data_IF_389493105266
#
_entry.id   IF_389493105266
#
_cell.length_a   1.000
_cell.length_b   1.000
_cell.length_c   1.000
_cell.angle_alpha   90.00
_cell.angle_beta   90.00
_cell.angle_gamma   90.00
#
_symmetry.space_group_name_H-M   'P 1'
#
loop_
_entity.id
_entity.type
_entity.pdbx_description
1 polymer ?
#
# COMPACT_ATOMS: atom_id res chain seq x y z
N UNK A 1 38.21 -65.72 -38.60
CA UNK A 1 37.21 -65.61 -37.55
C UNK A 1 37.65 -64.75 -36.38
N UNK A 2 37.52 -63.26 -36.78
CA UNK A 2 37.96 -62.44 -35.34
C UNK A 2 37.34 -61.53 -34.73
N UNK A 3 37.41 -61.67 -33.23
CA UNK A 3 36.70 -61.52 -32.31
C UNK A 3 36.62 -59.92 -32.03
N UNK A 4 36.35 -58.68 -32.61
CA UNK A 4 36.27 -57.57 -32.19
C UNK A 4 35.41 -57.05 -30.61
N UNK A 5 36.50 -56.84 -29.28
CA UNK A 5 35.90 -56.64 -28.38
C UNK A 5 35.33 -55.03 -28.65
N UNK A 6 34.80 -54.56 -27.65
CA UNK A 6 34.09 -53.29 -28.06
C UNK A 6 34.68 -52.62 -26.51
N UNK A 7 35.58 -51.11 -26.61
CA UNK A 7 35.93 -50.42 -26.05
C UNK A 7 35.10 -48.91 -25.01
N UNK A 8 35.21 -49.52 -23.59
CA UNK A 8 34.34 -48.96 -23.08
C UNK A 8 35.05 -47.11 -22.68
N UNK A 9 34.13 -46.13 -23.40
CA UNK A 9 34.80 -44.85 -23.15
C UNK A 9 34.15 -44.00 -21.82
N UNK A 10 34.59 -44.37 -20.42
CA UNK A 10 34.25 -43.67 -19.66
C UNK A 10 33.75 -42.41 -19.80
N UNK A 11 32.78 -41.58 -19.64
CA UNK A 11 32.52 -39.92 -20.38
C UNK A 11 32.68 -39.50 -18.16
N UNK A 12 33.68 -38.94 -17.87
CA UNK A 12 33.34 -38.63 -16.48
C UNK A 12 33.05 -36.76 -16.88
N UNK A 13 31.61 -36.96 -16.41
CA UNK A 13 30.79 -35.40 -16.02
C UNK A 13 31.79 -35.23 -14.83
N UNK A 14 32.74 -33.91 -15.10
CA UNK A 14 33.21 -32.82 -13.89
C UNK A 14 31.51 -32.12 -13.58
N UNK A 15 30.78 -32.44 -12.65
CA UNK A 15 29.87 -31.38 -11.96
C UNK A 15 30.42 -30.55 -11.18
N UNK A 16 30.79 -29.12 -11.91
CA UNK A 16 31.52 -27.64 -11.22
C UNK A 16 30.39 -27.42 -10.30
N UNK A 17 30.30 -27.49 -8.70
CA UNK A 17 29.54 -27.05 -7.81
C UNK A 17 30.00 -25.21 -8.15
N UNK A 18 28.75 -25.02 -8.25
CA UNK A 18 29.02 -23.21 -8.01
C UNK A 18 28.60 -23.24 -6.46
N UNK A 19 29.39 -22.90 -5.53
CA UNK A 19 29.40 -22.06 -4.42
C UNK A 19 28.58 -20.74 -4.82
N UNK A 20 27.14 -20.54 -4.48
CA UNK A 20 26.60 -19.34 -4.23
C UNK A 20 27.17 -18.66 -3.12
N UNK A 21 28.04 -17.71 -3.04
CA UNK A 21 28.32 -17.11 -1.80
C UNK A 21 27.34 -16.26 -1.38
N UNK A 22 26.80 -16.65 0.15
CA UNK A 22 25.89 -15.89 0.45
C UNK A 22 26.51 -14.47 1.00
N UNK A 23 25.87 -13.51 0.47
CA UNK A 23 25.95 -11.78 0.78
C UNK A 23 25.60 -11.98 1.66
N UNK A 24 26.72 -11.45 3.12
CA UNK A 24 26.64 -11.05 4.22
C UNK A 24 26.26 -9.70 4.41
N UNK A 25 24.79 -9.62 5.10
CA UNK A 25 23.97 -7.91 5.12
C UNK A 25 24.92 -7.80 6.40
N UNK A 26 24.78 -6.25 6.05
CA UNK A 26 25.81 -5.48 7.45
C UNK A 26 25.04 -5.54 7.90
N UNK A 27 25.55 -5.71 9.41
CA UNK A 27 24.80 -5.64 10.58
C UNK A 27 24.46 -4.39 11.35
N UNK A 28 23.38 -4.43 11.88
CA UNK A 28 22.68 -2.99 12.40
C UNK A 28 23.53 -1.77 13.05
N UNK A 29 24.65 -2.77 13.56
CA UNK A 29 25.82 -1.58 13.93
C UNK A 29 26.81 -0.70 13.32
N UNK A 30 26.42 -0.98 11.75
CA UNK A 30 27.48 -0.39 10.72
C UNK A 30 27.00 1.00 10.38
N UNK A 31 25.71 1.39 10.52
CA UNK A 31 24.77 2.13 10.14
C UNK A 31 25.04 3.68 11.05
N UNK A 32 25.90 3.28 12.21
CA UNK A 32 25.79 5.11 12.97
C UNK A 32 27.01 5.51 12.38
N UNK A 33 27.15 6.15 11.03
CA UNK A 33 28.35 6.95 10.48
C UNK A 33 27.25 8.67 10.85
N UNK A 34 27.29 9.71 11.68
CA UNK A 34 27.22 10.94 11.55
C UNK A 34 27.24 11.66 10.76
N UNK A 35 26.84 11.97 9.44
CA UNK A 35 25.84 12.76 8.90
C UNK A 35 25.05 13.65 8.35
N UNK A 36 24.02 14.59 8.79
CA UNK A 36 23.23 15.22 8.58
C UNK A 36 23.18 15.37 6.96
N UNK A 37 23.19 14.26 6.04
CA UNK A 37 22.42 13.96 5.04
C UNK A 37 21.15 14.31 5.07
N UNK A 38 20.98 15.80 4.41
CA UNK A 38 19.59 16.81 4.20
C UNK A 38 19.31 15.89 3.55
N UNK A 39 17.93 14.85 4.01
CA UNK A 39 17.18 14.15 2.81
C UNK A 39 16.60 14.87 1.96
N UNK A 40 16.98 15.29 0.92
CA UNK A 40 16.05 15.99 -0.57
C UNK A 40 15.48 15.02 -0.59
N UNK A 41 14.02 15.79 -0.74
CA UNK A 41 13.23 15.08 -1.33
C UNK A 41 13.13 15.16 -3.14
N UNK A 42 13.30 14.24 -3.71
CA UNK A 42 13.63 14.74 -5.16
C UNK A 42 12.47 13.71 -6.05
N UNK A 43 12.01 14.15 -6.90
CA UNK A 43 11.19 13.70 -8.04
C UNK A 43 12.05 13.61 -9.59
N UNK A 44 11.74 12.13 -9.62
CA UNK A 44 12.82 11.42 -11.00
C UNK A 44 11.00 11.43 -11.90
N UNK A 45 11.40 11.69 -13.27
CA UNK A 45 10.71 10.78 -14.32
C UNK A 45 11.85 9.66 -14.22
N UNK A 46 10.79 8.58 -14.53
CA UNK A 46 11.15 7.52 -14.58
C UNK A 46 11.15 7.37 -17.02
N UNK A 47 10.27 7.22 -16.83
CA UNK A 47 9.02 7.15 -18.53
C UNK A 47 8.14 7.79 -18.30
N UNK A 48 7.76 7.83 -19.83
CA UNK A 48 6.90 8.75 -20.33
C UNK A 48 5.55 8.95 -19.25
N UNK A 49 5.38 7.94 -17.89
CA UNK A 49 4.28 8.35 -17.35
C UNK A 49 4.66 7.46 -15.96
N UNK A 50 5.78 7.57 -15.16
CA UNK A 50 6.25 6.75 -14.15
C UNK A 50 7.23 7.78 -13.56
N UNK A 51 6.96 8.27 -12.10
CA UNK A 51 7.94 9.27 -11.60
C UNK A 51 8.36 8.49 -10.02
N UNK A 52 9.59 8.52 -9.78
CA UNK A 52 9.99 7.72 -8.69
C UNK A 52 10.40 9.49 -7.74
N UNK A 53 9.25 9.32 -6.60
CA UNK A 53 10.03 10.12 -5.26
C UNK A 53 10.87 9.12 -4.28
N UNK A 54 11.93 10.63 -4.07
CA UNK A 54 13.03 9.65 -3.52
C UNK A 54 13.12 10.36 -2.11
N UNK A 55 13.41 9.81 -0.82
CA UNK A 55 14.11 10.93 0.45
C UNK A 55 14.52 9.54 1.52
N UNK A 56 15.85 10.02 1.12
CA UNK A 56 16.96 8.78 1.57
C UNK A 56 16.72 7.70 1.58
N UNK A 57 16.82 6.70 1.86
CA UNK A 57 16.49 5.37 1.79
C UNK A 57 15.16 4.84 1.18
N UNK A 58 14.04 5.60 1.13
CA UNK A 58 12.60 5.30 1.23
C UNK A 58 12.54 5.81 -0.70
N UNK A 59 12.07 5.24 -1.51
CA UNK A 59 11.55 5.76 -3.03
C UNK A 59 10.13 4.56 -2.86
N UNK A 60 9.19 5.81 -3.55
CA UNK A 60 7.82 5.79 -3.69
C UNK A 60 7.81 6.00 -5.75
N UNK A 61 7.20 4.98 -6.24
CA UNK A 61 7.04 5.04 -7.88
C UNK A 61 5.53 4.90 -7.82
N UNK A 62 5.14 5.92 -8.52
CA UNK A 62 3.76 6.66 -8.94
C UNK A 62 3.65 6.10 -10.90
N UNK A 63 2.79 5.65 -10.81
CA UNK A 63 2.25 5.57 -12.75
C UNK A 63 1.08 6.60 -12.84
N UNK A 64 1.70 7.88 -13.53
CA UNK A 64 0.33 8.59 -14.37
C UNK A 64 -0.14 8.21 -15.44
N UNK A 65 0.37 7.17 -15.78
CA UNK A 65 -0.36 6.43 -17.08
C UNK A 65 -1.51 6.05 -16.66
N UNK A 66 -1.57 4.72 -15.46
CA UNK A 66 -2.64 4.40 -14.89
C UNK A 66 -3.09 4.76 -13.33
N UNK A 67 -4.06 5.94 -13.55
CA UNK A 67 -5.23 5.97 -12.65
C UNK A 67 -4.27 6.84 -11.48
N UNK A 68 -3.03 7.11 -11.67
CA UNK A 68 -2.10 7.55 -10.90
C UNK A 68 -1.52 6.81 -9.99
N UNK A 69 -1.98 5.51 -9.67
CA UNK A 69 -1.32 4.51 -8.96
C UNK A 69 -0.21 4.58 -8.78
N UNK A 70 -0.13 4.07 -7.00
CA UNK A 70 1.36 4.03 -6.30
C UNK A 70 2.19 2.55 -6.40
N UNK A 71 3.23 2.20 -7.91
CA UNK A 71 3.42 1.15 -8.12
C UNK A 71 4.64 -0.18 -7.37
N UNK A 72 4.99 0.66 -6.34
CA UNK A 72 6.22 0.37 -5.50
C UNK A 72 6.66 1.86 -4.62
N UNK A 73 6.70 1.18 -3.28
CA UNK A 73 6.98 2.09 -2.13
C UNK A 73 8.61 1.06 -0.99
N UNK A 74 9.34 1.61 -1.21
CA UNK A 74 10.65 0.57 -1.03
C UNK A 74 11.10 1.42 0.05
N UNK A 75 12.30 0.21 1.22
CA UNK A 75 13.25 0.96 2.02
C UNK A 75 14.36 0.21 1.17
N UNK A 76 15.25 0.80 0.67
CA UNK A 76 16.42 0.54 0.12
C UNK A 76 15.83 -0.03 -1.36
N UNK A 77 16.26 -1.55 -1.10
CA UNK A 77 15.72 -3.03 -2.28
C UNK A 77 14.63 -3.65 -2.08
N UNK A 78 14.56 -3.78 -0.79
CA UNK A 78 13.08 -4.07 0.37
C UNK A 78 11.80 -3.45 -0.46
N UNK A 79 10.80 -4.53 -0.74
CA UNK A 79 9.32 -3.12 -1.68
C UNK A 79 8.65 -3.97 -0.73
N UNK A 80 8.17 -3.34 -0.62
CA UNK A 80 6.32 -3.80 0.43
C UNK A 80 5.08 -4.22 -0.15
N UNK A 81 5.08 -3.24 -1.41
CA UNK A 81 4.27 -3.44 -2.64
C UNK A 81 4.01 -4.81 -3.44
N UNK A 82 2.64 -5.51 -3.18
CA UNK A 82 2.41 -6.62 -3.88
C UNK A 82 2.88 -6.35 -4.98
N UNK A 83 3.79 -6.84 -5.39
CA UNK A 83 4.54 -6.99 -7.03
C UNK A 83 3.37 -8.01 -8.22
N UNK A 84 2.74 -8.59 -7.64
CA UNK A 84 1.98 -9.70 -8.26
C UNK A 84 0.87 -9.28 -8.87
N UNK A 85 1.15 -9.09 -10.45
CA UNK A 85 -0.07 -8.93 -11.44
C UNK A 85 -1.13 -9.73 -11.37
N UNK A 86 -2.26 -8.90 -10.67
CA UNK A 86 -3.13 -9.67 -11.09
C UNK A 86 -4.48 -8.75 -11.87
N UNK A 87 -4.03 -8.77 -13.00
CA UNK A 87 -4.68 -8.14 -14.56
C UNK A 87 -4.28 -6.47 -14.43
N UNK A 88 -5.46 -5.96 -13.85
CA UNK A 88 -5.67 -4.61 -13.89
C UNK A 88 -5.78 -4.24 -12.48
N UNK A 89 -5.37 -5.21 -11.43
CA UNK A 89 -5.95 -4.95 -10.02
C UNK A 89 -4.18 -4.70 -9.28
N UNK A 90 -3.33 -3.79 -9.40
CA UNK A 90 -2.02 -3.91 -8.84
C UNK A 90 -1.58 -2.63 -7.86
N UNK A 91 -0.69 -2.58 -7.18
CA UNK A 91 -0.39 -1.15 -6.89
C UNK A 91 -1.37 -0.98 -5.48
N UNK A 92 -1.76 0.69 -5.29
CA UNK A 92 -2.08 1.16 -4.52
C UNK A 92 -3.20 1.90 -5.45
N UNK A 93 -4.40 2.26 -5.42
CA UNK A 93 -4.89 2.90 -5.80
C UNK A 93 -6.02 4.13 -4.91
N UNK A 94 -6.64 4.73 -5.53
CA UNK A 94 -7.80 5.50 -4.84
C UNK A 94 -9.08 5.51 -5.70
N UNK A 95 -10.62 5.21 -5.10
CA UNK A 95 -11.71 5.31 -5.58
C UNK A 95 -12.33 6.49 -4.50
N UNK A 96 -13.59 6.66 -5.34
CA UNK A 96 -14.55 7.09 -4.13
C UNK A 96 -15.48 5.89 -3.63
N UNK A 97 -16.59 6.38 -2.67
CA UNK A 97 -16.70 5.56 -1.48
C UNK A 97 -17.96 6.49 -1.33
N UNK A 98 -19.40 5.76 -1.78
CA UNK A 98 -19.60 4.07 -1.26
C UNK A 98 -19.39 3.32 -2.87
N UNK A 99 -18.76 2.34 -3.04
CA UNK A 99 -18.56 1.59 -4.32
C UNK A 99 -20.03 1.47 -4.43
N UNK A 100 -21.10 1.41 -3.87
CA UNK A 100 -22.25 1.07 -4.50
C UNK A 100 -22.87 2.17 -5.77
N UNK A 101 -22.36 3.20 -6.11
CA UNK A 101 -22.51 4.19 -6.43
C UNK A 101 -21.90 3.86 -8.08
N UNK A 102 -20.82 3.00 -8.38
CA UNK A 102 -19.90 2.71 -9.58
C UNK A 102 -20.31 1.23 -9.47
N UNK A 103 -20.47 0.48 -8.83
CA UNK A 103 -20.20 -1.27 -8.40
C UNK A 103 -19.03 -1.24 -9.44
N UNK A 104 -19.09 -3.03 -9.43
CA UNK A 104 -17.18 -3.32 -10.45
C UNK A 104 -17.65 -3.56 -12.05
N UNK A 105 -16.59 -2.80 -12.18
CA UNK A 105 -15.22 -2.37 -12.46
C UNK A 105 -15.36 -0.92 -12.20
N UNK A 106 -14.18 -0.63 -11.45
CA UNK A 106 -13.73 0.65 -11.15
C UNK A 106 -14.30 1.82 -12.29
N UNK A 107 -14.31 2.86 -11.63
CA UNK A 107 -14.32 4.22 -12.51
C UNK A 107 -13.23 4.09 -13.20
N UNK A 108 -13.43 4.69 -14.73
CA UNK A 108 -11.64 3.80 -15.30
C UNK A 108 -10.98 5.14 -15.31
N UNK A 109 -11.32 6.45 -15.37
CA UNK A 109 -10.78 8.22 -15.41
C UNK A 109 -10.32 7.94 -13.74
N UNK A 110 -10.39 7.25 -12.90
CA UNK A 110 -9.91 7.00 -11.30
C UNK A 110 -8.86 6.18 -11.29
N UNK A 111 -9.20 5.18 -12.04
CA UNK A 111 -8.25 3.71 -11.90
C UNK A 111 -7.80 3.62 -12.92
N UNK A 112 -7.68 3.44 -14.50
CA UNK A 112 -6.68 3.26 -15.43
C UNK A 112 -6.10 4.21 -16.50
N UNK A 113 -7.28 5.61 -16.57
CA UNK A 113 -7.29 6.59 -17.78
C UNK A 113 -5.40 7.28 -17.15
N UNK A 114 -4.86 8.00 -18.36
CA UNK A 114 -3.92 8.96 -17.35
C UNK A 114 -4.12 10.27 -16.54
N UNK A 115 -3.54 10.80 -16.17
CA UNK A 115 -3.75 11.38 -15.08
C UNK A 115 -2.98 12.71 -15.49
N UNK A 116 -3.37 13.54 -15.64
CA UNK A 116 -1.69 14.82 -15.96
C UNK A 116 -1.05 15.30 -14.96
N UNK A 117 0.20 15.60 -14.92
CA UNK A 117 1.19 16.04 -14.20
C UNK A 117 1.71 17.29 -14.02
N UNK A 118 2.00 17.47 -12.97
CA UNK A 118 2.55 19.01 -12.74
C UNK A 118 3.52 18.52 -11.53
N UNK A 119 4.75 19.91 -11.42
CA UNK A 119 5.68 19.33 -10.19
C UNK A 119 5.45 20.82 -9.64
N UNK A 120 5.08 21.09 -8.35
CA UNK A 120 5.18 22.23 -7.50
C UNK A 120 5.89 22.31 -6.19
N UNK A 121 7.24 22.75 -6.41
CA UNK A 121 7.45 22.83 -5.03
C UNK A 121 7.91 21.53 -3.96
N UNK A 122 8.79 20.66 -4.65
CA UNK A 122 8.47 19.22 -4.58
C UNK A 122 7.80 18.54 -4.37
N UNK A 123 6.59 18.91 -4.97
CA UNK A 123 5.23 17.65 -4.69
C UNK A 123 4.59 17.30 -6.54
N UNK A 124 5.08 16.01 -6.36
CA UNK A 124 4.36 15.50 -7.60
C UNK A 124 2.58 15.61 -7.44
N UNK A 125 2.03 16.52 -8.71
CA UNK A 125 0.49 16.26 -8.34
C UNK A 125 -0.21 16.24 -10.20
N UNK A 126 -1.23 15.19 -9.59
CA UNK A 126 -1.72 14.08 -10.44
C UNK A 126 -3.20 14.42 -10.76
N UNK A 127 -3.78 14.88 -11.61
CA UNK A 127 -5.12 15.05 -12.03
C UNK A 127 -5.87 14.58 -13.42
N UNK A 128 -6.70 13.99 -12.84
CA UNK A 128 -7.90 12.91 -13.90
C UNK A 128 -8.51 13.95 -14.89
N UNK A 129 -8.80 13.23 -15.85
CA UNK A 129 -10.08 13.07 -16.35
C UNK A 129 -11.54 13.30 -15.45
N UNK A 130 -12.45 14.29 -15.61
CA UNK A 130 -13.43 14.15 -15.44
C UNK A 130 -14.03 13.05 -15.49
N UNK A 131 -14.86 12.13 -14.31
CA UNK A 131 -15.74 11.22 -14.81
C UNK A 131 -16.85 11.43 -16.00
N UNK A 132 -17.43 10.80 -16.71
CA UNK A 132 -18.63 10.78 -17.13
C UNK A 132 -19.46 10.13 -16.72
N UNK A 133 -19.21 9.58 -15.59
CA UNK A 133 -20.34 8.48 -14.86
C UNK A 133 -20.69 9.47 -13.37
N UNK A 134 -19.67 9.74 -12.83
CA UNK A 134 -20.01 10.34 -11.15
C UNK A 134 -19.49 12.15 -11.58
N UNK A 135 -19.05 12.60 -12.25
CA UNK A 135 -18.81 14.20 -12.45
C UNK A 135 -17.80 14.18 -11.44
N UNK A 136 -17.43 13.57 -10.70
CA UNK A 136 -16.16 13.98 -10.05
C UNK A 136 -14.35 14.20 -11.06
N UNK A 137 -13.85 14.73 -10.30
CA UNK A 137 -12.60 15.09 -10.79
C UNK A 137 -11.37 14.45 -9.80
N UNK A 138 -10.75 13.78 -9.76
CA UNK A 138 -9.86 12.89 -8.54
C UNK A 138 -8.29 13.93 -8.84
N UNK A 139 -7.77 14.96 -7.81
CA UNK A 139 -6.55 14.89 -7.86
C UNK A 139 -6.04 14.34 -6.80
N UNK A 140 -4.27 14.27 -7.05
CA UNK A 140 -3.61 13.41 -6.31
C UNK A 140 -2.33 13.76 -6.05
N UNK A 141 -1.61 14.46 -4.29
CA UNK A 141 -0.63 15.15 -4.55
C UNK A 141 0.21 13.96 -3.50
N UNK A 142 1.35 14.09 -4.32
CA UNK A 142 2.65 12.98 -3.23
C UNK A 142 3.72 13.56 -3.04
N UNK A 143 3.97 14.18 -2.18
CA UNK A 143 4.83 15.01 -0.90
C UNK A 143 5.44 14.26 -0.24
N UNK A 144 6.74 14.79 0.47
CA UNK A 144 7.32 14.09 1.65
C UNK A 144 7.66 15.51 2.87
N UNK A 145 7.26 14.49 4.27
CA UNK A 145 8.09 15.51 5.12
C UNK A 145 9.17 14.76 5.92
N UNK A 146 9.86 15.26 6.08
CA UNK A 146 11.45 14.84 6.34
C UNK A 146 11.54 14.62 7.80
N UNK A 147 10.79 15.51 8.57
CA UNK A 147 10.59 15.68 10.16
C UNK A 147 10.22 14.49 10.73
N UNK A 148 9.25 13.90 10.11
CA UNK A 148 8.68 12.98 10.70
C UNK A 148 9.01 11.51 9.94
N UNK A 149 9.75 11.62 8.82
CA UNK A 149 10.39 11.01 7.76
C UNK A 149 8.96 9.93 7.10
N UNK A 150 7.95 10.63 6.63
CA UNK A 150 6.92 10.31 5.95
C UNK A 150 6.37 10.70 4.49
N UNK A 151 5.94 9.88 3.67
CA UNK A 151 5.53 10.42 2.42
C UNK A 151 3.85 10.92 2.68
N UNK A 152 3.39 11.94 2.63
CA UNK A 152 2.60 12.46 2.69
C UNK A 152 1.56 12.63 1.25
N UNK A 153 0.36 11.81 1.09
CA UNK A 153 0.10 11.70 0.13
C UNK A 153 -1.38 12.37 0.43
N UNK A 154 -1.66 13.26 -0.43
CA UNK A 154 -3.01 14.21 -0.09
C UNK A 154 -4.46 13.69 -1.49
N UNK A 155 -5.56 13.17 -1.15
CA UNK A 155 -6.14 12.50 -2.37
C UNK A 155 -7.36 14.09 -2.26
N UNK A 156 -7.71 14.67 -3.45
CA UNK A 156 -8.67 15.29 -3.56
C UNK A 156 -10.03 15.12 -4.37
N UNK A 157 -11.01 15.03 -3.89
CA UNK A 157 -12.26 14.86 -4.84
C UNK A 157 -12.85 16.06 -4.95
N UNK A 158 -13.12 16.73 -6.22
CA UNK A 158 -14.04 17.85 -6.72
C UNK A 158 -15.26 17.46 -7.40
N UNK A 159 -16.60 18.07 -7.08
CA UNK A 159 -17.34 18.05 -7.71
C UNK A 159 -17.81 18.76 -8.66
N UNK A 160 -18.00 18.25 -10.19
CA UNK A 160 -17.75 19.07 -11.15
C UNK A 160 -19.28 18.58 -12.00
N UNK A 161 -20.11 18.24 -10.98
CA UNK A 161 -21.38 18.02 -11.83
C UNK A 161 -22.19 19.31 -11.29
N UNK A 162 -23.46 19.53 -11.69
CA UNK A 162 -24.29 21.13 -11.42
C UNK A 162 -25.25 20.54 -10.40
N UNK A 163 -25.10 19.34 -9.28
CA UNK A 163 -25.85 18.86 -8.14
C UNK A 163 -24.85 18.62 -7.23
N UNK A 164 -25.75 18.80 -5.69
CA UNK A 164 -25.12 18.52 -4.54
C UNK A 164 -24.86 17.04 -4.57
N UNK A 165 -24.15 16.66 -4.04
CA UNK A 165 -23.50 14.85 -4.13
C UNK A 165 -22.59 15.10 -2.85
N UNK A 166 -22.93 13.59 -2.00
CA UNK A 166 -22.09 13.04 -0.94
C UNK A 166 -20.96 11.58 -1.85
N UNK A 167 -19.63 11.84 -1.27
CA UNK A 167 -18.58 10.95 -1.51
C UNK A 167 -17.82 11.10 -0.18
N UNK A 168 -16.89 9.84 -0.32
CA UNK A 168 -16.08 9.33 0.80
C UNK A 168 -14.39 9.29 0.45
N UNK A 169 -13.70 9.58 0.67
CA UNK A 169 -12.11 9.12 -0.26
C UNK A 169 -12.19 7.48 -0.15
N UNK A 170 -11.32 6.91 -0.70
CA UNK A 170 -11.27 5.45 -0.21
C UNK A 170 -9.41 5.20 -0.78
N UNK A 171 -8.76 4.69 -0.54
CA UNK A 171 -7.60 4.28 -1.02
C UNK A 171 -7.41 2.87 -0.31
N UNK A 172 -6.94 2.21 -1.71
CA UNK A 172 -6.58 0.92 -1.17
C UNK A 172 -5.29 0.34 -1.78
N UNK A 173 -4.58 -0.40 -1.08
CA UNK A 173 -3.16 -0.78 -0.84
C UNK A 173 -2.91 -2.19 -0.73
N UNK A 174 -1.95 -2.73 -2.28
CA UNK A 174 -2.12 -3.87 -2.21
C UNK A 174 -0.54 -4.66 -1.48
N UNK A 175 -0.46 -5.46 -0.64
CA UNK A 175 0.68 -6.17 -0.21
C UNK A 175 0.81 -7.46 -0.09
N UNK A 176 2.30 -7.91 -0.06
CA UNK A 176 2.01 -9.52 -0.31
C UNK A 176 1.26 -10.50 0.69
N UNK A 177 0.55 -11.58 0.22
CA UNK A 177 -0.05 -12.43 0.79
C UNK A 177 0.80 -13.47 1.91
N UNK A 178 1.86 -13.03 2.28
CA UNK A 178 3.21 -14.00 2.05
C UNK A 178 3.86 -13.66 3.51
N UNK A 179 3.22 -14.80 4.81
CA UNK A 179 3.74 -14.25 6.18
C UNK A 179 3.73 -12.92 6.35
N UNK A 180 2.29 -12.26 6.06
CA UNK A 180 2.52 -10.83 6.55
C UNK A 180 1.71 -11.20 7.74
N UNK A 181 1.38 -9.90 8.80
CA UNK A 181 0.64 -9.37 9.69
C UNK A 181 0.74 -8.13 9.57
N UNK A 182 -1.25 -8.20 9.62
CA UNK A 182 -1.88 -6.37 9.42
C UNK A 182 -2.50 -6.50 10.95
N UNK A 183 -2.47 -5.10 11.28
CA UNK A 183 -2.63 -4.67 12.47
C UNK A 183 -3.46 -3.38 12.76
N UNK A 184 -4.50 -2.91 13.31
CA UNK A 184 -4.98 -1.77 13.31
C UNK A 184 -5.86 -1.53 15.10
N UNK A 185 -5.72 -0.79 15.66
CA UNK A 185 -6.30 -0.33 17.13
C UNK A 185 -7.79 -0.20 16.63
N UNK A 186 -8.84 -1.31 16.96
CA UNK A 186 -9.93 -1.47 17.17
C UNK A 186 -10.34 -3.04 17.62
N UNK A 187 -11.31 -3.29 18.66
CA UNK A 187 -11.61 -4.34 19.45
C UNK A 187 -11.92 -5.59 18.10
N UNK A 188 -11.38 -6.85 18.31
CA UNK A 188 -12.32 -7.89 17.74
C UNK A 188 -13.57 -7.78 17.33
N UNK A 189 -14.04 -7.73 18.62
CA UNK A 189 -15.70 -7.86 18.51
C UNK A 189 -16.28 -6.54 17.64
N UNK A 190 -15.52 -5.53 17.20
CA UNK A 190 -16.36 -4.87 16.06
C UNK A 190 -15.78 -4.99 14.81
N UNK A 191 -14.67 -5.98 14.45
CA UNK A 191 -15.04 -6.27 13.21
C UNK A 191 -15.90 -7.08 12.34
N UNK A 192 -16.57 -6.87 11.19
CA UNK A 192 -17.74 -7.19 10.71
C UNK A 192 -17.16 -7.64 9.09
N UNK A 193 -17.80 -8.88 8.54
CA UNK A 193 -18.42 -9.58 9.47
C UNK A 193 -17.84 -10.56 10.56
N UNK A 194 -18.63 -10.99 11.82
CA UNK A 194 -18.02 -11.53 12.66
C UNK A 194 -17.30 -12.90 12.44
N UNK A 195 -15.59 -12.77 12.49
CA UNK A 195 -15.22 -14.29 12.33
C UNK A 195 -15.14 -14.51 10.86
N UNK A 196 -15.30 -13.82 10.16
CA UNK A 196 -15.31 -14.38 8.62
C UNK A 196 -13.76 -14.60 8.60
N UNK A 197 -12.54 -13.43 9.20
CA UNK A 197 -11.47 -13.68 9.41
C UNK A 197 -10.41 -13.74 10.21
N UNK A 198 -9.62 -14.64 10.87
CA UNK A 198 -9.08 -14.94 11.94
C UNK A 198 -8.72 -13.74 12.87
N UNK A 199 -8.91 -12.34 13.40
CA UNK A 199 -8.35 -11.72 14.05
C UNK A 199 -8.34 -12.36 14.99
N UNK A 200 -6.89 -12.06 16.22
CA UNK A 200 -6.41 -11.90 17.71
C UNK A 200 -6.63 -11.09 18.09
N UNK A 201 -6.58 -10.72 19.59
CA UNK A 201 -6.54 -9.56 20.37
C UNK A 201 -5.69 -9.80 21.01
N UNK A 202 -4.68 -9.15 21.46
CA UNK A 202 -3.50 -8.68 21.58
C UNK A 202 -3.33 -7.02 21.84
N UNK A 203 -3.07 -6.62 23.49
CA UNK A 203 -2.73 -5.16 23.93
C UNK A 203 -3.77 -4.16 23.10
N UNK A 204 -4.99 -4.51 23.22
CA UNK A 204 -5.76 -3.77 22.79
C UNK A 204 -5.94 -3.42 21.43
N UNK A 205 -5.32 -4.03 20.71
CA UNK A 205 -5.29 -4.10 18.97
C UNK A 205 -4.97 -5.48 18.23
N UNK A 206 -6.65 -5.58 16.91
CA UNK A 206 -6.89 -6.40 16.37
C UNK A 206 -5.37 -6.64 15.84
N UNK A 207 -5.12 -8.36 15.33
CA UNK A 207 -4.22 -8.61 14.21
C UNK A 207 -4.55 -9.63 13.41
N UNK A 208 -4.44 -9.51 12.49
CA UNK A 208 -4.29 -10.16 11.39
C UNK A 208 -3.08 -11.29 10.60
N UNK A 209 -2.74 -12.31 10.92
CA UNK A 209 -1.26 -12.97 10.06
C UNK A 209 -2.37 -13.72 8.77
N UNK A 210 -2.01 -13.21 8.00
CA UNK A 210 -1.71 -13.49 6.55
C UNK A 210 -1.97 -15.30 6.31
N UNK A 211 -2.98 -15.28 5.67
CA UNK A 211 -3.56 -16.90 5.35
C UNK A 211 -3.82 -17.39 3.85
N UNK A 212 -3.61 -18.58 3.54
CA UNK A 212 -4.38 -18.92 2.74
C UNK A 212 -6.09 -19.35 2.51
N UNK A 213 -6.53 -17.81 1.49
CA UNK A 213 -7.99 -17.79 1.48
C UNK A 213 -8.30 -18.77 0.29
N UNK A 214 -9.18 -19.64 0.15
CA UNK A 214 -9.87 -20.63 -0.54
C UNK A 214 -11.33 -19.59 -1.41
N UNK A 215 -11.49 -18.25 -0.63
CA UNK A 215 -12.60 -17.39 -1.16
C UNK A 215 -11.66 -16.42 -0.84
N UNK A 216 -13.05 -14.63 -1.65
CA UNK A 216 -12.58 -13.89 -1.64
C UNK A 216 -13.00 -13.19 0.16
N UNK A 217 -12.36 -12.50 0.95
CA UNK A 217 -12.92 -12.37 2.20
C UNK A 217 -12.92 -10.80 2.38
N UNK A 218 -13.71 -10.12 3.55
CA UNK A 218 -13.11 -8.62 3.53
C UNK A 218 -14.26 -8.40 4.67
N UNK A 219 -13.11 -7.78 5.31
CA UNK A 219 -14.02 -7.13 6.53
C UNK A 219 -13.62 -5.85 7.14
N UNK A 220 -14.87 -5.03 7.28
CA UNK A 220 -14.73 -3.50 8.30
C UNK A 220 -14.63 -3.50 9.42
N UNK A 221 -13.95 -2.75 9.91
CA UNK A 221 -13.71 -2.08 11.38
C UNK A 221 -13.80 -0.44 11.43
N UNK A 222 -14.05 -0.05 12.58
CA UNK A 222 -13.87 1.07 12.98
C UNK A 222 -12.72 1.30 13.81
N UNK A 223 -11.61 1.81 13.33
CA UNK A 223 -10.26 2.07 13.66
C UNK A 223 -9.76 2.82 14.83
N UNK A 224 -8.43 3.64 14.92
CA UNK A 224 -8.15 4.57 15.64
C UNK A 224 -7.24 5.45 14.58
N UNK A 225 -7.60 6.05 13.35
CA UNK A 225 -6.90 6.49 11.96
C UNK A 225 -5.46 5.88 11.91
N UNK A 226 -5.31 4.34 11.72
CA UNK A 226 -4.43 3.68 11.53
C UNK A 226 -4.72 2.64 11.16
N UNK A 227 -3.58 2.27 10.17
CA UNK A 227 -3.52 0.65 9.81
C UNK A 227 -2.03 0.40 9.46
N UNK A 228 -1.49 -1.12 9.77
CA UNK A 228 -0.48 -1.21 9.65
C UNK A 228 0.05 -3.03 8.60
N UNK A 229 1.25 -2.63 8.51
CA UNK A 229 1.05 -3.90 7.71
C UNK A 229 2.29 -4.42 7.87
N UNK A 230 3.72 -5.44 9.06
CA UNK A 230 4.01 -6.20 8.63
C UNK A 230 4.88 -7.37 8.11
N UNK A 231 5.78 -7.08 7.64
CA UNK A 231 6.65 -8.55 7.26
C UNK A 231 8.03 -9.28 7.75
N UNK A 232 8.57 -9.85 7.18
CA UNK A 232 9.81 -10.09 7.60
C UNK A 232 11.00 -8.99 7.72
N UNK A 233 10.84 -8.13 7.11
CA UNK A 233 11.92 -7.13 6.50
C UNK A 233 11.44 -5.58 6.90
N UNK A 234 10.04 -5.23 6.76
CA UNK A 234 9.58 -4.45 6.99
C UNK A 234 8.61 -3.67 7.44
N UNK A 235 8.75 -2.29 8.37
CA UNK A 235 6.95 -2.42 8.74
C UNK A 235 6.15 -1.08 8.15
N UNK A 236 5.47 -1.37 7.62
CA UNK A 236 4.66 -0.45 6.58
C UNK A 236 3.38 -0.01 7.92
N UNK A 237 3.50 1.99 7.81
CA UNK A 237 1.92 1.85 8.82
C UNK A 237 1.78 3.18 7.75
N UNK A 238 0.33 3.16 7.99
CA UNK A 238 -0.67 4.34 7.17
C UNK A 238 -1.28 5.17 8.47
N UNK A 239 -1.15 5.98 8.25
CA UNK A 239 -2.09 7.22 9.37
C UNK A 239 -2.94 7.97 8.48
N UNK A 240 -4.16 8.14 8.88
CA UNK A 240 -5.31 9.57 8.45
C UNK A 240 -6.13 9.47 9.86
N UNK A 241 -6.65 10.60 9.08
CA UNK A 241 -8.06 10.75 10.29
C UNK A 241 -9.01 10.03 10.85
N UNK A 242 -8.67 9.75 12.12
CA UNK A 242 -10.04 8.85 13.07
C UNK A 242 -11.21 9.49 12.50
N UNK A 243 -11.95 8.43 11.97
CA UNK A 243 -13.16 9.06 12.25
C UNK A 243 -14.11 8.04 13.55
N UNK A 244 -15.22 8.52 13.43
CA UNK A 244 -16.35 8.19 14.21
C UNK A 244 -17.05 7.32 13.43
N UNK A 245 -17.89 6.51 14.29
CA UNK A 245 -18.92 5.02 13.38
C UNK A 245 -19.91 5.60 12.59
N UNK A 246 -20.13 7.21 12.67
CA UNK A 246 -21.16 7.27 11.93
C UNK A 246 -20.93 7.96 10.48
N UNK A 247 -19.39 8.72 10.24
CA UNK A 247 -19.11 9.81 9.65
C UNK A 247 -18.71 8.70 8.16
N UNK A 248 -18.36 7.12 8.32
CA UNK A 248 -17.97 6.29 6.90
C UNK A 248 -19.10 6.47 5.70
N UNK A 249 -19.16 6.66 4.38
CA UNK A 249 -20.72 6.10 3.67
C UNK A 249 -20.70 5.08 4.25
N UNK A 250 -22.23 4.95 3.88
CA UNK A 250 -23.52 3.88 4.36
C UNK A 250 -23.06 2.40 3.74
N UNK A 251 -22.65 1.47 4.59
CA UNK A 251 -21.67 0.14 4.37
C UNK A 251 -20.40 -0.07 4.15
N UNK A 252 -20.12 0.97 4.53
CA UNK A 252 -18.65 1.21 4.49
C UNK A 252 -17.78 1.20 5.21
N UNK A 253 -17.05 1.32 6.27
CA UNK A 253 -16.13 1.88 7.37
C UNK A 253 -14.80 2.44 7.21
N UNK A 254 -14.12 3.46 8.11
CA UNK A 254 -12.63 3.59 8.31
C UNK A 254 -11.95 2.44 7.69
N UNK A 255 -11.11 1.50 8.55
CA UNK A 255 -10.66 0.52 7.99
C UNK A 255 -11.43 -0.53 7.50
N UNK A 256 -11.10 -1.13 5.99
CA UNK A 256 -11.47 -2.55 5.35
C UNK A 256 -9.97 -3.34 5.05
N UNK A 257 -10.33 -4.82 5.15
CA UNK A 257 -9.30 -5.88 4.75
C UNK A 257 -9.79 -6.49 3.94
N UNK A 258 -9.19 -6.70 3.01
CA UNK A 258 -10.18 -8.08 1.71
C UNK A 258 -8.74 -9.03 1.76
N UNK A 259 -8.69 -9.88 1.63
CA UNK A 259 -8.08 -10.95 1.72
C UNK A 259 -8.62 -11.55 -0.03
N UNK A 260 -7.38 -11.42 -0.79
CA UNK A 260 -7.82 -12.14 -2.31
C UNK A 260 -7.71 -13.27 -2.10
N UNK A 261 -8.22 -14.65 -2.69
CA UNK A 261 -8.04 -16.26 -3.24
C UNK A 261 -6.55 -16.55 -3.41
N UNK A 262 -6.43 -17.39 -2.56
CA UNK A 262 -5.35 -18.45 -2.84
C UNK A 262 -3.62 -17.57 -2.86
N UNK A 263 -3.63 -17.23 -1.96
CA UNK A 263 -2.64 -15.98 -1.40
C UNK A 263 -1.97 -15.09 -2.25
N UNK A 264 -2.67 -14.71 -3.17
CA UNK A 264 -1.86 -13.73 -3.95
C UNK A 264 -1.82 -12.18 -3.73
N UNK A 265 -2.59 -11.41 -2.75
CA UNK A 265 -2.42 -10.25 -1.84
C UNK A 265 -3.53 -9.33 -1.49
N UNK A 266 -2.88 -9.12 -0.06
CA UNK A 266 -4.09 -8.52 0.77
C UNK A 266 -4.46 -6.92 0.28
N UNK A 267 -5.61 -6.43 0.28
CA UNK A 267 -5.96 -4.87 0.33
C UNK A 267 -5.83 -4.17 2.04
N UNK A 268 -5.30 -3.19 1.74
CA UNK A 268 -5.31 -2.28 3.07
C UNK A 268 -5.66 -1.20 2.87
N UNK A 269 -7.39 -1.24 3.18
CA UNK A 269 -7.82 -0.33 2.65
C UNK A 269 -8.31 0.70 4.02
N UNK A 270 -8.63 2.17 3.75
CA UNK A 270 -8.97 3.38 4.64
C UNK A 270 -9.49 4.45 3.84
N UNK A 271 -10.63 4.55 4.54
CA UNK A 271 -11.52 5.79 4.05
C UNK A 271 -11.79 6.67 4.97
N UNK A 272 -12.04 8.09 4.17
CA UNK A 272 -12.58 9.18 5.10
C UNK A 272 -13.93 9.54 5.40
N UNK A 273 -14.35 10.62 5.50
CA UNK A 273 -15.38 11.25 6.14
C UNK A 273 -16.70 10.99 4.70
N UNK A 274 -17.81 10.15 4.81
CA UNK A 274 -18.74 10.77 4.09
C UNK A 274 -19.44 12.15 3.84
N UNK A 275 -18.76 12.74 2.69
CA UNK A 275 -19.35 14.06 2.80
C UNK A 275 -19.83 14.41 1.85
N UNK A 276 -20.70 15.65 1.82
CA UNK A 276 -21.76 16.77 1.32
C UNK A 276 -20.65 17.93 0.80
N UNK A 277 -20.73 17.54 -0.56
CA UNK A 277 -19.74 18.47 -1.79
C UNK A 277 -20.83 19.32 -2.43
N UNK A 278 -20.70 20.59 -2.83
CA UNK A 278 -21.80 21.55 -3.56
C UNK A 278 -20.90 21.82 -4.81
N UNK A 279 -21.46 21.74 -5.95
CA UNK A 279 -21.07 22.07 -7.52
C UNK A 279 -19.50 23.20 -7.37
N UNK A 280 -18.58 22.55 -7.76
CA UNK A 280 -17.27 22.80 -7.36
C UNK A 280 -17.07 23.23 -6.07
N UNK A 281 -17.42 22.48 -5.23
CA UNK A 281 -16.71 22.21 -4.13
C UNK A 281 -15.76 20.92 -3.93
N UNK A 282 -14.72 20.78 -3.17
CA UNK A 282 -13.96 19.92 -3.49
C UNK A 282 -13.68 19.43 -1.61
N UNK A 283 -13.14 18.20 -1.56
CA UNK A 283 -12.80 17.88 -0.24
C UNK A 283 -11.61 17.12 -0.11
N UNK A 284 -10.64 17.42 0.48
CA UNK A 284 -9.34 16.95 1.02
C UNK A 284 -9.02 15.81 1.70
N UNK A 285 -8.14 14.89 1.86
CA UNK A 285 -8.40 13.88 2.47
C UNK A 285 -6.69 13.31 2.62
N UNK A 286 -6.11 13.32 3.36
CA UNK A 286 -4.48 13.00 3.77
C UNK A 286 -4.00 11.51 4.09
N UNK A 287 -3.51 10.96 3.58
CA UNK A 287 -2.75 9.67 3.94
C UNK A 287 -0.98 9.90 4.45
N UNK A 288 -0.53 9.46 5.39
CA UNK A 288 0.63 9.63 5.72
C UNK A 288 1.42 8.19 5.66
N UNK A 289 2.46 7.99 4.94
CA UNK A 289 2.83 6.78 5.10
C UNK A 289 4.09 6.45 5.37
N UNK A 290 4.32 5.54 6.13
CA UNK A 290 5.65 5.46 7.22
C UNK A 290 6.32 3.66 6.54
N UNK A 291 7.28 3.77 6.34
CA UNK A 291 8.04 2.74 5.90
C UNK A 291 9.52 2.42 6.99
N UNK A 292 9.34 2.08 7.94
CA UNK A 292 10.77 1.43 8.90
C UNK A 292 11.36 -0.12 8.48
N UNK A 293 11.95 -0.22 8.22
CA UNK A 293 13.79 -1.59 8.36
C UNK A 293 12.86 -2.09 9.30
N UNK A 294 12.26 -3.04 9.78
CA UNK A 294 12.44 -3.94 10.70
C UNK A 294 12.34 -5.47 10.51
N UNK A 295 13.08 -5.56 11.48
CA UNK A 295 13.96 -7.57 11.40
C UNK A 295 12.86 -8.09 13.02
N UNK A 296 12.25 -7.78 13.17
CA UNK A 296 11.74 -8.43 14.55
C UNK A 296 10.65 -9.34 14.01
N UNK A 297 10.36 -10.40 14.79
CA UNK A 297 9.68 -11.47 14.36
C UNK A 297 8.28 -10.95 13.71
N UNK A 298 7.45 -11.59 12.76
CA UNK A 298 6.24 -11.07 12.16
C UNK A 298 5.11 -11.98 12.96
N UNK A 299 4.67 -11.44 14.13
CA UNK A 299 4.13 -11.50 15.11
C UNK A 299 3.54 -10.43 16.25
N UNK A 300 2.33 -10.55 16.84
CA UNK A 300 1.83 -9.86 17.88
C UNK A 300 2.02 -9.48 18.95
N UNK A 301 2.77 -8.11 18.89
CA UNK A 301 3.79 -8.02 20.08
C UNK A 301 3.84 -6.92 20.21
N UNK A 302 3.94 -6.15 21.72
CA UNK A 302 3.99 -4.77 22.63
C UNK A 302 4.98 -3.59 21.90
N UNK A 303 6.12 -4.55 21.26
CA UNK A 303 7.08 -3.37 20.54
C UNK A 303 6.73 -2.91 19.25
N UNK A 304 5.82 -3.64 18.24
CA UNK A 304 5.07 -3.35 16.85
C UNK A 304 4.59 -1.81 17.36
N UNK A 305 3.53 -1.93 18.38
CA UNK A 305 2.70 -1.18 18.85
C UNK A 305 3.30 0.13 18.92
N UNK A 306 4.28 -0.11 19.63
CA UNK A 306 5.35 1.04 20.27
C UNK A 306 5.55 1.51 19.62
N UNK A 307 6.65 0.84 17.92
CA UNK A 307 6.59 1.72 16.81
C UNK A 307 5.71 2.52 16.21
N UNK A 308 4.46 1.72 15.41
CA UNK A 308 3.45 2.75 15.56
C UNK A 308 3.43 3.61 16.22
N UNK A 309 3.34 4.02 17.10
CA UNK A 309 2.49 4.97 18.08
C UNK A 309 3.71 5.73 18.26
N UNK A 310 5.20 5.87 17.99
CA UNK A 310 6.03 6.41 17.71
C UNK A 310 6.36 7.47 16.61
N UNK A 311 5.50 6.59 15.50
CA UNK A 311 5.60 7.63 14.39
C UNK A 311 4.38 7.79 13.77
N UNK A 312 3.34 8.34 14.50
CA UNK A 312 1.96 8.29 14.42
C UNK A 312 1.48 9.16 15.27
N UNK A 313 2.48 10.25 16.11
CA UNK A 313 2.21 10.87 17.30
C UNK A 313 2.22 12.39 16.83
#
# INVERSE_FOLDING_TARGET
MMQLKPLFISLMCLVQAHAVQAREYPSPSALRGDADIQKETLIKQLDDSKYAIEMGDLIMVVDAGHGGKILSFKCQDVEVISQSPMRETFGSTFWTSPQKEWNWPPVQEYDKMPYSVEEEEGTLILNSQVSDRLKYRIRKEFATDKKDNSFVITYSIINESGVVRRVAPWEITRVPNEDGLIFFDAPVAGITPVGLMAFTSAEGVSWYRADAADSNRKINADGKGWLAYKNQHLLLVKKFQDLTPTDPAPDEAEIQVYVNRGKTYIELESQGAYTELKPMESLSWTVRWYLLPDSSPVEASKQLIQKVKKVIK
#
